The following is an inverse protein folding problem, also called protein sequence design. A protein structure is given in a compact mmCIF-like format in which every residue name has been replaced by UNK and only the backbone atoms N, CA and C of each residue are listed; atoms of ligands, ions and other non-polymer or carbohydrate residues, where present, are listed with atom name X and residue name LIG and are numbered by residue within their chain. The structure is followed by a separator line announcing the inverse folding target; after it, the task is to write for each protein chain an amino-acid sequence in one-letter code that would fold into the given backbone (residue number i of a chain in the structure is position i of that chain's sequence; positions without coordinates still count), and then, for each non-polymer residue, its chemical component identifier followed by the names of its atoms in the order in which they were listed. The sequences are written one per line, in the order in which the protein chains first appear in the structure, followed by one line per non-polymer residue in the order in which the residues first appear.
data_IF_838060697673
#
_entry.id   IF_838060697673
#
_cell.length_a   1.000
_cell.length_b   1.000
_cell.length_c   1.000
_cell.angle_alpha   90.00
_cell.angle_beta   90.00
_cell.angle_gamma   90.00
#
_symmetry.space_group_name_H-M   'P 1'
#
loop_
_entity.id
_entity.type
_entity.pdbx_description
1 polymer ?
#
# COMPACT_ATOMS: atom_id res chain seq x y z
N UNK A 1 5.34 22.29 9.17
CA UNK A 1 6.54 22.16 9.58
C UNK A 1 6.04 20.64 8.66
N UNK A 2 7.51 20.01 7.92
CA UNK A 2 7.41 18.73 7.43
C UNK A 2 7.78 17.38 8.33
N UNK A 3 6.39 16.77 9.13
CA UNK A 3 6.48 16.21 10.29
C UNK A 3 6.86 14.66 9.89
N UNK A 4 6.84 14.12 9.24
CA UNK A 4 7.44 12.67 8.21
C UNK A 4 8.93 12.64 7.86
N UNK A 5 9.27 13.91 7.48
CA UNK A 5 10.62 14.77 6.97
C UNK A 5 11.20 14.68 7.21
N UNK A 6 11.21 15.18 8.84
CA UNK A 6 11.87 15.42 10.14
C UNK A 6 12.14 13.58 10.49
N UNK A 7 11.13 13.19 10.71
CA UNK A 7 11.20 11.66 11.35
C UNK A 7 12.53 11.20 10.51
N UNK A 8 12.23 11.13 9.35
CA UNK A 8 12.82 10.63 8.14
C UNK A 8 14.54 10.98 8.43
N UNK A 9 14.43 12.23 8.89
CA UNK A 9 15.68 12.28 8.79
C UNK A 9 17.00 12.37 10.02
N UNK A 10 15.89 12.42 11.04
CA UNK A 10 16.37 11.76 12.54
C UNK A 10 16.62 10.32 12.18
N UNK A 11 15.98 9.55 11.88
CA UNK A 11 15.83 8.29 11.90
C UNK A 11 17.27 7.71 11.20
N UNK A 12 17.56 8.56 10.26
CA UNK A 12 18.95 8.45 8.94
C UNK A 12 19.85 8.63 10.08
N UNK A 13 19.51 9.79 10.88
CA UNK A 13 21.04 10.03 11.78
C UNK A 13 20.88 8.95 12.91
N UNK A 14 20.30 7.55 12.82
CA UNK A 14 20.76 6.76 13.52
C UNK A 14 19.40 6.86 14.66
N UNK A 15 18.63 8.04 14.54
CA UNK A 15 17.24 7.81 16.05
C UNK A 15 16.33 6.72 16.09
N UNK A 16 16.55 6.03 17.13
CA UNK A 16 15.92 5.05 17.09
C UNK A 16 14.13 4.91 17.38
N UNK A 17 13.57 6.04 18.07
CA UNK A 17 12.26 6.79 18.40
C UNK A 17 11.47 7.21 17.06
N UNK A 18 12.73 7.86 15.81
CA UNK A 18 12.34 8.36 14.88
C UNK A 18 12.16 7.36 13.76
N UNK A 19 12.46 6.33 13.89
CA UNK A 19 12.35 4.91 13.04
C UNK A 19 11.52 4.04 13.45
N UNK A 20 11.24 4.41 15.14
CA UNK A 20 9.36 2.85 15.18
C UNK A 20 8.55 4.01 15.34
N UNK A 21 8.59 5.51 15.37
CA UNK A 21 7.23 6.06 14.77
C UNK A 21 6.98 6.27 13.37
N UNK A 22 8.18 6.19 12.84
CA UNK A 22 7.70 5.91 11.54
C UNK A 22 7.41 4.54 10.79
N UNK A 23 7.88 3.56 11.66
CA UNK A 23 7.36 1.81 11.34
C UNK A 23 5.73 2.11 11.67
N UNK A 24 5.73 2.71 13.07
CA UNK A 24 3.78 2.49 13.34
C UNK A 24 3.05 3.19 12.77
N UNK A 25 3.47 4.16 12.15
CA UNK A 25 3.04 5.05 11.05
C UNK A 25 1.93 4.30 9.72
N UNK A 26 3.60 3.52 9.57
CA UNK A 26 3.22 2.31 8.03
C UNK A 26 2.76 1.27 8.84
N UNK A 27 2.56 0.68 10.35
CA UNK A 27 2.54 -0.98 10.46
C UNK A 27 0.70 -0.60 9.64
N UNK A 28 -0.07 -0.27 9.53
CA UNK A 28 -1.54 -0.75 9.14
C UNK A 28 -1.13 -1.43 7.34
N UNK A 29 0.06 -0.65 6.64
CA UNK A 29 0.11 -1.51 5.62
C UNK A 29 1.34 -2.61 5.51
N UNK A 30 2.19 -2.02 6.28
CA UNK A 30 2.74 -3.42 6.63
C UNK A 30 2.10 -4.85 6.67
N UNK A 31 1.26 -4.79 7.58
CA UNK A 31 0.70 -5.58 8.53
C UNK A 31 -0.37 -5.97 6.76
N UNK A 32 -1.11 -4.82 6.36
CA UNK A 32 -1.84 -5.59 4.89
C UNK A 32 -0.96 -6.42 4.05
N UNK A 33 0.47 -5.94 3.85
CA UNK A 33 1.22 -6.85 2.96
C UNK A 33 1.79 -8.03 3.64
N UNK A 34 2.01 -8.24 4.55
CA UNK A 34 2.50 -9.60 5.32
C UNK A 34 1.66 -10.39 5.57
N UNK A 35 0.45 -10.57 5.65
CA UNK A 35 -1.19 -11.28 6.03
C UNK A 35 -1.13 -11.89 4.47
N UNK A 36 -1.13 -10.60 3.19
CA UNK A 36 -0.75 -11.69 1.91
C UNK A 36 0.32 -12.27 1.76
N UNK A 37 1.00 -11.88 2.03
CA UNK A 37 2.20 -12.97 1.95
C UNK A 37 2.34 -14.24 2.32
N UNK A 38 2.03 -14.49 3.67
CA UNK A 38 1.20 -15.29 4.35
C UNK A 38 2.84 -16.69 4.42
N UNK A 39 3.25 -16.50 5.17
CA UNK A 39 4.56 -16.93 5.73
C UNK A 39 4.89 -16.37 7.08
N UNK A 40 5.67 -17.20 7.85
CA UNK A 40 5.79 -16.72 9.47
C UNK A 40 6.48 -15.87 9.33
N UNK A 41 7.87 -15.15 8.72
CA UNK A 41 8.96 -14.01 8.63
C UNK A 41 8.75 -12.81 7.77
N UNK A 42 6.97 -12.91 7.55
CA UNK A 42 6.51 -11.76 6.20
C UNK A 42 6.61 -10.51 6.94
N UNK A 43 6.13 -10.16 8.42
CA UNK A 43 5.96 -8.88 9.06
C UNK A 43 7.45 -8.70 8.72
N UNK A 44 8.29 -9.01 9.72
CA UNK A 44 9.11 -9.15 9.92
C UNK A 44 10.76 -8.66 8.45
N UNK A 45 10.24 -9.71 7.76
CA UNK A 45 10.67 -8.83 5.95
C UNK A 45 10.46 -7.83 5.59
N UNK A 46 9.34 -7.54 5.97
CA UNK A 46 8.84 -6.22 4.93
C UNK A 46 9.23 -4.82 6.43
N UNK A 47 9.45 -5.13 7.41
CA UNK A 47 9.50 -4.67 8.14
C UNK A 47 11.43 -3.94 8.07
N UNK A 48 11.87 -4.78 7.64
CA UNK A 48 13.30 -4.55 7.22
C UNK A 48 13.21 -3.94 6.49
N UNK A 49 12.85 -4.55 5.17
CA UNK A 49 12.74 -3.39 3.29
C UNK A 49 12.11 -2.17 3.78
N UNK A 50 11.64 -1.73 4.62
CA UNK A 50 11.04 -0.70 5.23
C UNK A 50 12.40 -0.03 5.81
N UNK A 51 13.26 -0.02 6.96
CA UNK A 51 13.98 0.09 7.51
C UNK A 51 15.48 0.71 6.05
N UNK A 52 15.86 -0.53 5.72
CA UNK A 52 16.34 -0.19 4.96
C UNK A 52 15.85 1.04 3.64
N UNK A 53 15.05 1.28 2.78
CA UNK A 53 14.55 2.00 2.13
C UNK A 53 14.62 3.43 3.07
N UNK A 54 14.30 3.28 3.89
CA UNK A 54 14.15 4.84 4.81
C UNK A 54 15.47 5.30 4.86
N UNK A 55 16.88 4.43 5.49
CA UNK A 55 18.07 4.95 5.51
C UNK A 55 18.46 4.97 4.03
N UNK A 56 18.42 4.66 2.72
CA UNK A 56 18.28 4.85 1.61
C UNK A 56 18.28 5.51 0.91
N UNK A 57 16.77 5.78 1.11
CA UNK A 57 15.67 6.93 0.09
C UNK A 57 16.61 8.26 0.37
N UNK A 58 16.34 8.99 -1.19
CA UNK A 58 16.56 10.61 -1.37
C UNK A 58 15.80 11.32 -0.53
N UNK A 59 16.51 12.65 -0.60
CA UNK A 59 15.49 13.83 0.26
C UNK A 59 14.36 14.20 -0.19
N UNK A 60 13.66 14.20 0.31
CA UNK A 60 12.39 14.22 0.05
C UNK A 60 11.94 15.99 0.70
N UNK A 61 11.20 17.07 0.46
CA UNK A 61 10.57 18.15 0.64
C UNK A 61 9.47 18.50 1.05
N UNK A 62 8.37 17.40 1.24
CA UNK A 62 7.10 17.29 0.93
C UNK A 62 7.06 15.74 1.85
N UNK A 63 5.96 16.76 3.02
CA UNK A 63 5.55 14.93 3.85
C UNK A 63 4.34 14.24 2.85
N UNK A 64 3.94 14.53 1.74
CA UNK A 64 3.27 13.99 0.67
C UNK A 64 3.79 12.55 -0.19
N UNK A 65 5.28 13.69 -0.59
CA UNK A 65 5.98 12.52 -1.17
C UNK A 65 6.71 11.66 -0.49
N UNK A 66 7.08 11.99 0.52
CA UNK A 66 7.23 10.90 1.47
C UNK A 66 6.62 10.06 1.77
N UNK A 67 5.55 10.23 2.16
CA UNK A 67 4.45 9.34 2.01
C UNK A 67 3.90 7.95 0.57
N UNK A 68 4.15 8.91 -0.31
CA UNK A 68 3.47 8.55 -1.64
C UNK A 68 4.82 7.58 -2.17
N UNK A 69 6.44 7.76 -1.61
CA UNK A 69 7.14 6.76 -1.83
C UNK A 69 7.40 6.07 -0.94
N UNK A 70 7.37 5.91 0.30
CA UNK A 70 7.53 4.80 0.87
C UNK A 70 6.18 4.23 0.94
N UNK A 71 4.98 3.97 0.83
CA UNK A 71 3.80 3.56 0.30
C UNK A 71 4.28 2.68 -0.48
N UNK A 72 4.55 3.13 -1.68
CA UNK A 72 5.03 2.70 -2.79
C UNK A 72 6.08 1.54 -3.00
N UNK A 73 7.12 1.83 -2.07
CA UNK A 73 8.46 1.19 -2.06
C UNK A 73 7.77 -0.29 -0.88
N UNK A 74 7.49 -0.24 -0.01
CA UNK A 74 6.10 -1.29 0.76
C UNK A 74 5.68 -2.11 -0.41
N UNK A 75 5.08 -1.20 -1.27
CA UNK A 75 4.08 -2.41 -2.38
C UNK A 75 5.00 -3.07 -2.79
N UNK A 76 6.24 -2.76 -3.49
CA UNK A 76 7.34 -3.38 -4.53
C UNK A 76 8.07 -4.09 -4.06
N UNK A 77 8.62 -3.92 -1.98
CA UNK A 77 9.05 -5.16 -1.78
C UNK A 77 8.14 -6.08 -1.45
N UNK A 78 6.60 -6.19 -1.50
CA UNK A 78 5.44 -6.96 -1.26
C UNK A 78 5.67 -7.98 -2.41
N UNK A 79 5.32 -7.47 -3.69
CA UNK A 79 5.49 -7.68 -5.27
C UNK A 79 7.17 -8.62 -5.15
N UNK A 80 8.30 -8.10 -5.01
CA UNK A 80 9.45 -8.80 -4.96
C UNK A 80 9.33 -10.01 -4.00
N UNK A 81 8.74 -9.87 -2.86
CA UNK A 81 8.81 -11.11 -2.11
C UNK A 81 7.90 -12.31 -2.23
N UNK A 82 6.90 -12.06 -3.11
CA UNK A 82 5.84 -12.62 -3.83
C UNK A 82 6.37 -13.37 -4.76
N UNK A 83 6.92 -12.70 -5.97
CA UNK A 83 7.84 -13.15 -7.24
C UNK A 83 9.03 -13.89 -6.59
N UNK A 84 9.94 -13.84 -5.42
CA UNK A 84 10.91 -14.79 -5.23
C UNK A 84 10.24 -15.90 -4.27
N UNK A 85 9.10 -15.85 -3.79
CA UNK A 85 8.35 -17.27 -3.39
C UNK A 85 7.69 -18.20 -4.72
N UNK A 86 7.15 -17.38 -5.83
CA UNK A 86 6.79 -18.06 -6.70
C UNK A 86 8.27 -18.53 -7.49
N UNK A 87 9.01 -18.25 -8.07
CA UNK A 87 10.10 -18.36 -7.75
C UNK A 87 11.29 -19.80 -7.22
N UNK A 88 11.30 -19.86 -6.01
CA UNK A 88 11.22 -20.80 -5.18
C UNK A 88 10.41 -21.73 -5.14
N UNK A 89 9.12 -22.34 -5.32
CA UNK A 89 8.32 -22.78 -5.52
C UNK A 89 8.68 -23.80 -7.06
N UNK A 90 8.85 -22.55 -8.05
CA UNK A 90 8.98 -23.25 -9.36
C UNK A 90 10.08 -23.82 -9.37
N UNK A 91 11.61 -23.89 -8.66
CA UNK A 91 12.68 -24.44 -8.49
C UNK A 91 12.30 -25.92 -8.05
N UNK A 92 11.28 -25.55 -6.51
CA UNK A 92 11.32 -26.69 -5.37
C UNK A 92 10.08 -27.29 -6.19
N UNK A 93 9.26 -27.44 -7.68
CA UNK A 93 8.24 -28.13 -8.24
C UNK A 93 8.93 -29.14 -9.31
N UNK A 94 10.33 -28.49 -9.69
CA UNK A 94 11.14 -29.36 -11.18
C UNK A 94 11.34 -31.40 -9.83
N UNK A 95 10.78 -31.38 -8.49
CA UNK A 95 11.20 -32.25 -8.28
C UNK A 95 9.79 -32.69 -8.06
N UNK A 96 8.32 -32.40 -8.26
CA UNK A 96 7.34 -33.31 -7.84
C UNK A 96 5.92 -31.84 -8.15
N UNK A 97 5.15 -32.90 -8.78
CA UNK A 97 3.31 -33.07 -9.14
C UNK A 97 3.05 -31.94 -8.99
N UNK A 98 1.99 -31.26 -10.11
CA UNK A 98 0.93 -30.28 -10.41
C UNK A 98 0.00 -30.85 -9.62
N UNK A 99 -0.24 -28.87 -8.64
CA UNK A 99 -1.39 -28.49 -8.51
C UNK A 99 -1.53 -27.47 -7.76
N UNK A 100 -2.12 -26.13 -8.21
CA UNK A 100 -2.49 -25.45 -7.42
C UNK A 100 -2.49 -24.15 -7.74
N UNK A 101 -3.58 -23.50 -9.23
CA UNK A 101 -3.77 -22.49 -9.59
C UNK A 101 -4.71 -21.57 -8.47
N UNK A 102 -3.58 -20.43 -8.10
CA UNK A 102 -3.83 -19.71 -6.99
C UNK A 102 -4.50 -18.36 -7.63
N UNK A 103 -5.78 -18.70 -8.37
CA UNK A 103 -6.52 -17.32 -8.68
C UNK A 103 -7.47 -17.18 -7.55
N UNK A 104 -7.18 -17.77 -6.54
CA UNK A 104 -8.15 -17.32 -5.47
C UNK A 104 -7.61 -15.91 -4.68
N UNK A 105 -6.11 -15.48 -5.10
CA UNK A 105 -5.74 -14.19 -4.62
C UNK A 105 -5.92 -13.09 -4.94
N UNK A 106 -6.70 -12.65 -6.27
CA UNK A 106 -6.98 -12.02 -6.62
C UNK A 106 -8.75 -11.43 -5.90
N UNK A 107 -9.98 -12.38 -5.49
CA UNK A 107 -10.84 -12.16 -5.07
C UNK A 107 -11.02 -12.12 -3.45
N UNK A 108 -9.56 -11.78 -2.89
CA UNK A 108 -9.97 -11.47 -1.25
C UNK A 108 -9.15 -9.86 -1.15
N UNK A 109 -9.08 -8.95 -2.17
CA UNK A 109 -8.91 -7.90 -1.90
C UNK A 109 -10.30 -6.95 -1.25
N UNK A 110 -11.00 -7.35 -0.87
CA UNK A 110 -12.49 -7.00 -0.12
C UNK A 110 -12.92 -7.35 1.06
N UNK A 111 -12.27 -8.52 1.17
CA UNK A 111 -12.91 -9.77 2.64
C UNK A 111 -12.56 -9.12 3.76
N UNK A 112 -11.85 -7.99 3.69
CA UNK A 112 -10.84 -7.23 4.81
C UNK A 112 -11.29 -6.13 4.99
N UNK A 113 -11.71 -5.47 4.07
CA UNK A 113 -12.16 -3.85 4.23
C UNK A 113 -12.84 -3.49 5.38
N UNK A 114 -12.62 -2.88 5.81
CA UNK A 114 -13.99 -2.44 7.73
C UNK A 114 -15.08 -2.27 7.18
N UNK A 115 -15.85 -2.91 8.21
CA UNK A 115 -17.33 -2.56 7.70
C UNK A 115 -17.71 -1.46 7.57
N UNK A 116 -17.10 -0.57 8.02
CA UNK A 116 -17.71 0.91 8.19
C UNK A 116 -16.81 1.53 6.79
N UNK A 117 -15.86 1.05 6.60
CA UNK A 117 -15.15 1.87 5.68
C UNK A 117 -15.69 1.55 4.37
N UNK A 118 -16.14 -0.46 3.89
CA UNK A 118 -16.78 -0.90 2.92
C UNK A 118 -18.10 0.44 2.80
N UNK A 119 -19.26 0.26 3.81
CA UNK A 119 -19.93 0.98 3.87
C UNK A 119 -20.24 2.45 3.27
N UNK A 120 -19.15 3.31 3.94
CA UNK A 120 -18.39 4.63 3.34
C UNK A 120 -18.32 4.49 2.02
N UNK A 121 -17.71 3.95 1.21
CA UNK A 121 -17.11 3.80 -0.04
C UNK A 121 -18.12 3.11 -1.20
N UNK A 122 -19.13 2.51 -0.66
CA UNK A 122 -20.75 2.08 -1.30
C UNK A 122 -21.36 3.22 -1.64
N UNK A 123 -21.21 4.00 -0.48
CA UNK A 123 -22.12 5.48 -0.57
C UNK A 123 -20.97 6.28 -1.69
N UNK A 124 -19.92 6.16 -2.06
CA UNK A 124 -18.94 7.37 -3.18
C UNK A 124 -19.90 6.86 -4.30
N UNK A 125 -20.14 8.32 -5.32
CA UNK A 125 -20.50 8.22 -6.72
C UNK A 125 -19.12 6.91 -7.35
N UNK A 126 -19.95 6.18 -8.62
CA UNK A 126 -19.03 5.10 -9.21
C UNK A 126 -17.29 5.45 -9.48
N UNK A 127 -17.16 6.59 -10.00
CA UNK A 127 -15.84 7.19 -10.66
C UNK A 127 -15.13 7.63 -9.36
N UNK A 128 -15.51 8.06 -8.43
CA UNK A 128 -15.75 8.40 -7.16
C UNK A 128 -14.25 7.19 -6.29
N UNK A 129 -15.77 6.36 -6.09
CA UNK A 129 -15.65 4.88 -5.45
C UNK A 129 -14.33 4.08 -6.10
N UNK A 130 -14.38 4.18 -7.55
CA UNK A 130 -13.32 3.73 -8.55
C UNK A 130 -11.73 3.84 -8.32
N UNK A 131 -11.57 5.16 -8.24
CA UNK A 131 -10.19 6.27 -7.89
C UNK A 131 -10.10 5.73 -6.70
N UNK A 132 -10.40 5.82 -5.83
CA UNK A 132 -10.00 5.45 -4.57
C UNK A 132 -9.52 4.35 -4.11
N UNK A 133 -10.65 3.56 -4.87
CA UNK A 133 -9.70 2.04 -4.55
C UNK A 133 -8.57 2.11 -5.28
N UNK A 134 -8.68 2.29 -7.00
CA UNK A 134 -7.40 1.74 -7.10
C UNK A 134 -6.04 2.34 -6.50
N UNK A 135 -6.23 3.75 -6.21
CA UNK A 135 -5.06 4.37 -5.92
C UNK A 135 -4.95 4.12 -4.49
N UNK A 136 -5.50 3.80 -3.80
CA UNK A 136 -5.15 3.60 -2.01
C UNK A 136 -5.43 1.99 -1.88
N UNK A 137 -6.18 1.20 -2.46
CA UNK A 137 -5.74 -0.55 -2.04
C UNK A 137 -4.89 -1.30 -2.97
N UNK A 138 -5.23 -0.71 -4.23
CA UNK A 138 -4.09 -1.31 -5.32
C UNK A 138 -2.86 -0.55 -5.93
N UNK A 139 -2.56 0.44 -5.42
CA UNK A 139 -1.74 1.38 -5.51
C UNK A 139 -1.13 1.67 -6.74
N UNK A 140 -1.76 2.16 -7.67
CA UNK A 140 -2.06 2.35 -8.88
C UNK A 140 -1.52 3.91 -9.43
N UNK A 141 -0.84 4.16 -9.92
CA UNK A 141 -0.53 5.19 -10.41
C UNK A 141 -1.34 6.07 -11.23
N UNK A 142 -1.42 7.48 -10.84
CA UNK A 142 -3.03 8.17 -11.51
C UNK A 142 -2.49 8.23 -13.20
N UNK A 143 -1.22 7.98 -13.79
CA UNK A 143 -1.78 7.54 -15.35
C UNK A 143 -2.41 5.97 -15.79
N UNK A 144 -1.91 5.09 -14.82
CA UNK A 144 -2.52 3.89 -15.13
C UNK A 144 -4.13 3.65 -14.60
N UNK A 145 -4.48 4.72 -13.92
CA UNK A 145 -5.69 4.99 -13.27
C UNK A 145 -6.81 5.20 -14.69
N UNK A 146 -6.10 6.72 -15.34
CA UNK A 146 -6.54 7.54 -16.04
C UNK A 146 -7.10 6.71 -17.59
N UNK A 147 -5.91 6.04 -17.74
CA UNK A 147 -6.07 4.66 -18.51
C UNK A 147 -7.31 3.58 -18.45
N UNK A 148 -7.09 2.79 -17.46
CA UNK A 148 -8.40 1.83 -16.77
C UNK A 148 -9.87 2.35 -16.58
N UNK A 149 -9.76 3.54 -16.22
CA UNK A 149 -11.25 4.36 -16.36
C UNK A 149 -11.68 4.85 -17.20
N UNK A 150 -10.79 5.46 -18.42
CA UNK A 150 -10.56 6.41 -19.25
C UNK A 150 -10.92 7.44 -18.85
N UNK A 151 -10.43 7.87 -18.30
CA UNK A 151 -10.65 9.37 -17.47
C UNK A 151 -9.57 9.92 -17.62
N UNK A 152 -9.65 11.59 -17.64
CA UNK A 152 -8.43 12.81 -17.97
C UNK A 152 -7.70 13.06 -16.66
N UNK A 153 -6.75 13.35 -16.52
CA UNK A 153 -5.79 13.48 -15.48
C UNK A 153 -6.94 14.06 -14.23
N UNK A 154 -7.27 15.56 -14.74
CA UNK A 154 -8.04 16.57 -14.00
C UNK A 154 -9.28 15.41 -13.58
N UNK A 155 -9.60 14.93 -14.06
CA UNK A 155 -10.73 13.89 -13.52
C UNK A 155 -10.77 12.86 -12.87
N UNK A 156 -9.39 12.33 -12.89
CA UNK A 156 -8.68 11.20 -11.79
C UNK A 156 -8.66 12.35 -10.62
N UNK A 157 -8.37 13.35 -10.53
CA UNK A 157 -7.84 14.29 -9.37
C UNK A 157 -8.35 14.79 -8.72
N UNK A 158 -10.04 15.31 -9.30
CA UNK A 158 -11.19 16.04 -9.22
C UNK A 158 -11.55 14.61 -8.60
N UNK A 159 -12.02 13.48 -8.64
CA UNK A 159 -12.48 12.25 -8.10
C UNK A 159 -11.99 11.93 -6.76
N UNK A 160 -10.65 11.79 -7.16
CA UNK A 160 -9.77 11.27 -5.84
C UNK A 160 -10.23 12.32 -4.84
N UNK A 161 -10.21 13.74 -4.74
CA UNK A 161 -10.28 14.40 -3.78
C UNK A 161 -12.06 14.58 -3.46
N UNK A 162 -13.06 15.05 -3.90
CA UNK A 162 -14.17 14.39 -3.73
C UNK A 162 -14.57 13.57 -2.97
N UNK A 163 -14.35 12.32 -3.49
CA UNK A 163 -14.29 10.80 -2.80
C UNK A 163 -13.61 11.07 -1.48
N UNK A 164 -12.11 11.76 -0.85
CA UNK A 164 -11.54 11.42 0.06
C UNK A 164 -12.30 12.63 1.37
N UNK A 165 -12.84 13.98 0.49
CA UNK A 165 -14.17 14.24 1.31
C UNK A 165 -15.21 13.92 1.73
N UNK A 166 -15.57 13.26 1.17
CA UNK A 166 -16.87 12.04 1.54
C UNK A 166 -17.11 11.10 2.35
N UNK A 167 -15.85 10.60 2.51
CA UNK A 167 -15.29 9.37 3.12
C UNK A 167 -15.07 10.42 4.78
N UNK A 168 -14.52 10.88 4.59
CA UNK A 168 -14.12 11.69 5.63
C UNK A 168 -15.57 12.02 6.51
N UNK A 169 -16.45 12.75 6.12
CA UNK A 169 -17.51 12.78 6.27
C UNK A 169 -18.20 12.13 7.09
N UNK A 170 -18.70 11.10 5.91
CA UNK A 170 -18.95 9.31 6.44
C UNK A 170 -18.98 8.62 7.42
N UNK A 171 -17.46 8.45 7.78
CA UNK A 171 -17.03 8.00 8.65
C UNK A 171 -16.41 9.08 10.10
N UNK A 172 -16.88 10.46 10.14
CA UNK A 172 -17.12 10.88 11.60
C UNK A 172 -18.39 10.62 12.09
N UNK A 173 -19.58 10.51 11.45
CA UNK A 173 -20.43 10.22 11.76
C UNK A 173 -20.92 8.21 12.46
N UNK A 174 -19.88 7.78 12.20
CA UNK A 174 -20.05 6.16 12.50
C UNK A 174 -18.55 6.22 13.78
#
# INVERSE_FOLDING_TARGET
MCVICNLISEAKAGNPNSMLELLNKFKPLIGKYSYKMNYEDAENDLILSVIQLINDMPYLSNDGQAVNYISQSIYNAYIKYIKQQIKKRENEYLCGIEEIKNISMLYDDFSEINVDLQYALEQLPKNQRNVIILKFMHMMPDKQIMEKLKLSRQSVYKNKIKGLEKLKEILKDL
#
